data_IF_193057121783
#
_entry.id   IF_193057121783
#
_cell.length_a   1.000
_cell.length_b   1.000
_cell.length_c   1.000
_cell.angle_alpha   90.00
_cell.angle_beta   90.00
_cell.angle_gamma   90.00
#
_symmetry.space_group_name_H-M   'P 1'
#
loop_
_entity.id
_entity.type
_entity.pdbx_description
1 polymer ?
#
# COMPACT_ATOMS: atom_id res chain seq x y z
N UNK A 1 8.91 15.21 -51.79
CA UNK A 1 8.83 15.86 -50.37
C UNK A 1 10.05 16.45 -49.80
N UNK A 2 9.96 18.08 -49.95
CA UNK A 2 11.02 19.19 -49.87
C UNK A 2 11.84 19.13 -48.27
N UNK A 3 12.78 19.62 -48.72
CA UNK A 3 13.84 19.66 -47.05
C UNK A 3 13.10 19.94 -46.14
N UNK A 4 12.72 21.51 -46.62
CA UNK A 4 11.31 22.33 -45.65
C UNK A 4 10.85 20.92 -45.01
N UNK A 5 9.72 20.18 -45.28
CA UNK A 5 8.91 19.69 -44.65
C UNK A 5 9.39 17.99 -43.98
N UNK A 6 10.38 17.26 -43.99
CA UNK A 6 11.11 16.82 -43.76
C UNK A 6 12.09 17.58 -42.39
N UNK A 7 12.23 18.50 -42.26
CA UNK A 7 12.52 19.31 -40.85
C UNK A 7 11.85 19.50 -40.24
N UNK A 8 10.66 20.32 -40.27
CA UNK A 8 9.50 20.08 -40.07
C UNK A 8 8.49 19.12 -39.53
N UNK A 9 8.74 17.82 -40.12
CA UNK A 9 7.98 16.54 -39.17
C UNK A 9 9.37 15.77 -38.59
N UNK A 10 10.51 16.39 -38.68
CA UNK A 10 11.96 15.64 -37.28
C UNK A 10 11.41 16.73 -36.11
N UNK A 11 11.37 18.09 -36.47
CA UNK A 11 10.71 18.74 -35.22
C UNK A 11 9.64 18.70 -35.00
N UNK A 12 8.77 18.21 -35.13
CA UNK A 12 7.03 17.69 -35.24
C UNK A 12 7.50 16.45 -34.05
N UNK A 13 8.31 15.41 -34.76
CA UNK A 13 8.24 14.12 -33.76
C UNK A 13 9.68 14.35 -32.43
N UNK A 14 10.34 15.22 -33.06
CA UNK A 14 11.45 15.12 -31.46
C UNK A 14 10.56 16.35 -30.44
N UNK A 15 9.58 17.37 -30.83
CA UNK A 15 8.27 17.74 -29.78
C UNK A 15 7.54 16.19 -28.93
N UNK A 16 7.08 15.75 -30.12
CA UNK A 16 5.89 14.49 -29.75
C UNK A 16 6.89 13.34 -28.75
N UNK A 17 8.22 12.96 -28.59
CA UNK A 17 8.97 11.93 -27.83
C UNK A 17 9.91 12.79 -26.71
N UNK A 18 9.32 14.74 -27.03
CA UNK A 18 10.01 14.76 -25.31
C UNK A 18 9.02 15.32 -24.50
N UNK A 19 8.00 15.29 -25.09
CA UNK A 19 6.52 15.04 -24.71
C UNK A 19 6.26 13.73 -23.99
N UNK A 20 6.71 12.73 -24.78
CA UNK A 20 6.47 11.15 -23.95
C UNK A 20 7.66 11.01 -22.97
N UNK A 21 8.39 11.69 -23.34
CA UNK A 21 9.64 11.39 -22.34
C UNK A 21 9.30 11.94 -20.70
N UNK A 22 8.87 13.31 -21.07
CA UNK A 22 8.02 14.09 -19.65
C UNK A 22 7.22 13.47 -19.12
N UNK A 23 6.20 13.00 -19.84
CA UNK A 23 4.75 12.32 -19.56
C UNK A 23 5.06 11.02 -18.99
N UNK A 24 6.39 10.09 -19.57
CA UNK A 24 6.80 8.76 -19.08
C UNK A 24 7.78 9.12 -17.67
N UNK A 25 8.46 10.28 -17.61
CA UNK A 25 9.14 10.24 -15.73
C UNK A 25 7.94 11.11 -15.27
N UNK A 26 7.48 11.76 -15.44
CA UNK A 26 6.26 12.09 -14.39
C UNK A 26 5.09 11.34 -14.38
N UNK A 27 4.88 10.18 -14.88
CA UNK A 27 4.03 8.73 -14.85
C UNK A 27 4.60 7.88 -14.28
N UNK A 28 5.61 7.90 -13.78
CA UNK A 28 6.25 7.29 -12.28
C UNK A 28 5.56 8.14 -11.28
N UNK A 29 4.06 7.40 -11.70
CA UNK A 29 3.35 7.92 -10.37
C UNK A 29 3.87 6.71 -9.42
N UNK A 30 3.67 7.78 -8.45
CA UNK A 30 4.40 6.95 -6.69
C UNK A 30 2.84 5.88 -7.29
N UNK A 31 3.78 4.60 -6.81
CA UNK A 31 2.50 3.29 -6.80
C UNK A 31 1.53 4.12 -5.40
N UNK A 32 -0.08 3.52 -5.70
CA UNK A 32 -1.39 4.18 -4.76
C UNK A 32 -0.47 3.85 -3.32
N UNK A 33 0.14 2.74 -3.31
CA UNK A 33 0.49 2.00 -1.86
C UNK A 33 1.63 2.59 -1.49
N UNK A 34 2.72 3.30 -1.90
CA UNK A 34 4.00 3.57 -2.04
C UNK A 34 4.46 4.68 -0.56
N UNK A 35 3.12 5.75 -0.04
CA UNK A 35 3.63 6.25 0.83
C UNK A 35 3.13 4.83 2.20
N UNK A 36 2.41 3.79 2.00
CA UNK A 36 2.11 2.73 2.93
C UNK A 36 3.37 1.54 2.83
N UNK A 37 4.19 1.64 1.87
CA UNK A 37 5.72 0.94 1.73
C UNK A 37 6.75 1.71 2.44
N UNK A 38 6.55 2.69 1.99
CA UNK A 38 7.55 3.93 2.78
C UNK A 38 7.56 4.02 4.17
N UNK A 39 5.76 3.90 4.75
CA UNK A 39 6.22 3.75 6.01
C UNK A 39 6.37 2.56 6.95
N UNK A 40 6.38 1.51 6.05
CA UNK A 40 6.78 -0.49 6.49
C UNK A 40 8.05 -0.30 6.38
N UNK A 41 8.91 0.47 5.65
CA UNK A 41 10.28 0.87 5.30
C UNK A 41 10.83 1.35 6.55
N UNK A 42 10.33 2.71 7.48
CA UNK A 42 10.76 3.51 8.07
C UNK A 42 10.31 2.50 9.25
N UNK A 43 9.62 1.52 9.68
CA UNK A 43 9.57 0.51 10.55
C UNK A 43 10.46 -0.56 10.69
N UNK A 44 11.44 -1.02 9.64
CA UNK A 44 12.62 -1.66 9.37
C UNK A 44 12.21 -2.98 8.88
N UNK A 45 11.10 -2.90 7.99
CA UNK A 45 10.29 -3.74 7.32
C UNK A 45 10.73 -3.38 5.24
N UNK A 46 11.70 -4.43 5.09
CA UNK A 46 12.06 -4.05 3.55
C UNK A 46 10.74 -4.45 2.36
N UNK A 47 9.90 -3.62 2.11
CA UNK A 47 8.44 -3.67 1.75
C UNK A 47 8.23 -2.80 0.39
N UNK A 48 8.54 -3.37 -0.88
CA UNK A 48 8.27 -2.50 -2.35
C UNK A 48 6.51 -2.25 -2.02
N UNK A 49 6.05 -1.19 -2.72
CA UNK A 49 4.35 -1.02 -3.42
C UNK A 49 3.95 -1.78 -3.47
N UNK A 50 4.32 -2.58 -4.57
CA UNK A 50 3.57 -4.04 -5.34
C UNK A 50 3.86 -5.16 -4.75
N UNK A 51 4.17 -5.21 -3.39
CA UNK A 51 3.99 -6.27 -2.74
C UNK A 51 2.85 -6.09 -1.93
N UNK A 52 2.30 -4.96 -1.87
CA UNK A 52 1.00 -4.44 -1.07
C UNK A 52 -0.41 -4.82 -1.97
N UNK A 53 -0.60 -6.53 -2.23
CA UNK A 53 -1.75 -6.63 -3.07
C UNK A 53 -2.90 -6.10 -1.78
N UNK A 54 -3.63 -5.58 -2.68
CA UNK A 54 -5.45 -5.61 -2.49
C UNK A 54 -6.21 -6.41 -1.96
N UNK A 55 -6.89 -7.30 -1.36
CA UNK A 55 -7.08 -8.48 -0.79
C UNK A 55 -8.96 -7.99 -0.78
N UNK A 56 -9.03 -6.59 -1.01
CA UNK A 56 -10.45 -6.03 -0.99
C UNK A 56 -10.67 -4.46 -0.34
N UNK A 57 -11.73 -4.02 -0.64
CA UNK A 57 -12.14 -2.42 -0.90
C UNK A 57 -13.80 -2.86 0.08
N UNK A 58 -14.08 -2.02 0.89
CA UNK A 58 -15.26 -1.64 1.70
C UNK A 58 -15.53 -0.27 1.96
N UNK A 59 -16.36 0.25 0.74
CA UNK A 59 -16.75 1.91 1.14
C UNK A 59 -17.99 2.43 1.73
N UNK A 60 -17.85 2.97 2.65
CA UNK A 60 -19.25 3.08 3.35
C UNK A 60 -18.85 2.44 4.84
N UNK A 61 -17.85 1.88 5.05
CA UNK A 61 -18.27 0.99 6.52
C UNK A 61 -17.12 0.87 7.20
N UNK A 62 -17.11 0.72 8.64
CA UNK A 62 -16.10 0.36 9.38
C UNK A 62 -15.29 -1.06 9.11
N UNK A 63 -14.16 -1.34 9.77
CA UNK A 63 -13.57 -2.43 9.59
C UNK A 63 -14.25 -3.52 10.37
N UNK A 64 -14.94 -3.27 11.82
CA UNK A 64 -15.79 -4.21 12.44
C UNK A 64 -16.84 -4.56 11.37
N UNK A 65 -17.38 -3.67 10.60
CA UNK A 65 -18.21 -3.95 10.18
C UNK A 65 -18.29 -4.81 8.52
N UNK A 66 -16.93 -4.53 8.43
CA UNK A 66 -16.31 -5.42 6.88
C UNK A 66 -15.95 -6.48 7.49
N UNK A 67 -15.31 -6.94 8.66
CA UNK A 67 -15.04 -8.46 9.19
C UNK A 67 -16.19 -8.71 10.23
N UNK A 68 -17.13 -8.83 9.83
CA UNK A 68 -18.70 -8.92 10.66
C UNK A 68 -18.11 -10.40 10.85
N UNK A 69 -18.54 -10.63 12.56
CA UNK A 69 -18.25 -12.67 12.62
C UNK A 69 -16.78 -12.52 13.10
N UNK A 70 -15.58 -11.72 12.89
CA UNK A 70 -14.30 -11.84 13.33
C UNK A 70 -14.07 -11.29 14.47
N UNK A 71 -13.63 -12.21 15.65
CA UNK A 71 -12.88 -11.43 17.10
C UNK A 71 -11.53 -10.75 16.27
N UNK A 72 -11.61 -9.38 16.69
CA UNK A 72 -10.89 -8.24 16.05
C UNK A 72 -9.96 -7.41 17.88
N UNK A 73 -10.07 -8.38 18.72
CA UNK A 73 -9.48 -7.69 20.14
C UNK A 73 -8.02 -8.08 19.77
N UNK A 74 -7.70 -9.35 19.71
CA UNK A 74 -6.29 -9.29 19.53
C UNK A 74 -5.22 -8.79 18.23
N UNK A 75 -5.83 -8.45 17.01
CA UNK A 75 -5.23 -7.80 15.80
C UNK A 75 -5.22 -6.15 16.12
N UNK A 76 -6.38 -5.64 17.10
CA UNK A 76 -6.31 -4.50 17.78
C UNK A 76 -5.28 -4.14 19.09
N UNK A 77 -5.58 -5.34 19.84
CA UNK A 77 -4.10 -5.35 20.78
C UNK A 77 -2.65 -5.33 19.77
N UNK A 78 -2.42 -5.97 18.74
CA UNK A 78 -1.44 -6.33 17.83
C UNK A 78 -0.79 -4.64 17.57
N UNK A 79 -2.04 -4.30 17.31
CA UNK A 79 -2.28 -3.04 15.91
C UNK A 79 -1.32 -1.63 16.80
N UNK A 80 -2.34 -1.61 18.17
CA UNK A 80 -1.93 -0.82 18.90
C UNK A 80 -0.39 -0.86 19.74
N UNK A 81 -0.40 -2.10 19.68
CA UNK A 81 1.29 -2.48 20.73
C UNK A 81 2.23 -1.59 19.07
N UNK A 82 1.64 -2.02 18.16
CA UNK A 82 2.29 -1.47 16.69
C UNK A 82 2.36 0.15 16.50
N UNK A 83 1.78 0.66 17.47
CA UNK A 83 1.42 2.52 17.57
C UNK A 83 0.36 2.97 16.01
N UNK A 84 -0.57 1.48 15.61
CA UNK A 84 -1.21 2.60 15.00
C UNK A 84 -2.66 2.61 15.79
N UNK A 85 -3.73 3.55 15.08
CA UNK A 85 -4.41 4.34 15.80
C UNK A 85 -6.15 3.11 16.42
N UNK A 86 -6.22 2.38 15.58
CA UNK A 86 -6.75 0.93 15.42
C UNK A 86 -8.44 1.04 15.67
N UNK A 87 -8.74 2.10 15.55
CA UNK A 87 -10.03 2.45 15.27
C UNK A 87 -11.42 1.85 14.50
N UNK A 88 -11.47 0.22 14.77
CA UNK A 88 -12.41 -0.53 14.01
C UNK A 88 -13.75 -0.23 14.08
N UNK A 89 -14.48 1.16 14.40
CA UNK A 89 -15.55 1.37 14.27
C UNK A 89 -15.92 2.72 13.47
N UNK A 90 -14.40 3.33 13.40
CA UNK A 90 -14.66 4.47 12.55
C UNK A 90 -14.95 4.10 10.62
N UNK A 91 -15.97 4.76 10.19
CA UNK A 91 -16.37 4.67 9.22
C UNK A 91 -15.93 5.57 8.03
N UNK A 92 -15.42 5.08 7.07
CA UNK A 92 -14.88 5.38 6.01
C UNK A 92 -14.86 4.64 4.66
N UNK A 93 -13.98 4.47 4.13
CA UNK A 93 -13.66 3.74 2.56
C UNK A 93 -12.81 2.77 2.98
N UNK A 94 -12.56 1.38 3.42
CA UNK A 94 -11.61 0.61 4.40
C UNK A 94 -10.78 -0.08 3.62
N UNK A 95 -9.38 -0.50 3.07
CA UNK A 95 -9.20 -1.19 1.85
C UNK A 95 -8.10 -2.13 2.65
N UNK A 96 -8.20 -3.56 2.12
CA UNK A 96 -7.55 -4.57 2.93
C UNK A 96 -6.15 -4.54 1.79
N UNK A 97 -5.06 -4.14 2.97
CA UNK A 97 -3.82 -4.86 1.49
C UNK A 97 -2.93 -5.70 2.68
N UNK A 98 -2.29 -6.98 2.51
CA UNK A 98 -1.83 -7.57 2.69
C UNK A 98 -0.38 -7.77 2.28
N UNK A 99 0.81 -8.33 2.63
CA UNK A 99 2.27 -8.54 1.86
C UNK A 99 2.98 -9.42 2.58
N UNK A 100 3.26 -10.17 2.13
CA UNK A 100 3.62 -11.41 2.34
C UNK A 100 5.19 -11.48 2.36
N UNK A 101 5.69 -11.96 3.75
CA UNK A 101 6.58 -11.38 4.10
C UNK A 101 7.69 -12.66 3.84
N UNK A 102 9.15 -12.96 3.76
CA UNK A 102 9.94 -13.96 3.54
C UNK A 102 9.93 -15.16 4.54
N UNK A 103 9.59 -14.72 5.86
CA UNK A 103 9.95 -15.76 7.11
C UNK A 103 8.05 -16.20 7.12
N UNK A 104 7.27 -16.78 6.31
CA UNK A 104 5.81 -16.47 6.40
C UNK A 104 4.80 -16.53 6.86
N UNK A 105 5.66 -14.48 6.83
CA UNK A 105 4.58 -13.79 7.80
C UNK A 105 3.78 -13.57 6.93
N UNK A 106 2.76 -12.70 7.10
CA UNK A 106 1.81 -11.42 6.46
C UNK A 106 1.76 -10.32 7.52
N UNK A 107 2.15 -9.27 6.68
CA UNK A 107 1.49 -7.59 7.12
C UNK A 107 -0.51 -7.60 6.27
N UNK A 108 -0.64 -7.67 7.39
CA UNK A 108 -2.24 -7.23 7.41
C UNK A 108 -2.36 -5.80 7.66
N UNK A 109 -2.96 -5.32 6.70
CA UNK A 109 -3.34 -3.54 6.97
C UNK A 109 -4.48 -2.88 6.08
N UNK A 110 -5.32 -2.63 7.32
CA UNK A 110 -6.50 -2.25 6.75
C UNK A 110 -6.37 -0.31 6.62
N UNK A 111 -6.79 0.00 5.75
CA UNK A 111 -6.72 1.95 5.16
C UNK A 111 -8.02 1.77 5.28
N UNK A 112 -7.86 3.30 5.94
CA UNK A 112 -9.13 3.77 6.28
C UNK A 112 -9.11 5.25 5.48
N UNK A 113 -9.85 5.39 4.31
CA UNK A 113 -9.40 7.14 3.45
C UNK A 113 -8.02 7.06 3.30
N UNK A 114 -7.23 6.04 3.02
CA UNK A 114 -6.21 6.70 2.28
C UNK A 114 -5.02 6.34 3.40
N UNK A 115 -5.22 6.47 4.88
CA UNK A 115 -4.15 6.42 5.94
C UNK A 115 -4.64 4.87 6.68
N UNK A 116 -3.52 4.39 7.52
CA UNK A 116 -3.11 3.40 7.94
C UNK A 116 -4.01 3.20 9.21
N UNK A 117 -5.13 2.48 9.51
CA UNK A 117 -5.79 2.66 10.88
C UNK A 117 -5.51 1.07 11.67
N UNK A 118 -5.94 0.35 11.05
CA UNK A 118 -5.06 -1.19 11.74
C UNK A 118 -4.11 -1.77 11.05
N UNK A 119 -3.11 -2.07 11.71
CA UNK A 119 -2.17 -2.96 10.95
C UNK A 119 -0.98 -4.22 12.25
N UNK A 120 -1.36 -5.15 11.08
CA UNK A 120 -0.72 -6.55 12.40
C UNK A 120 0.07 -7.55 11.86
N UNK A 121 0.93 -8.51 12.25
CA UNK A 121 1.30 -9.04 11.36
C UNK A 121 0.70 -10.82 11.95
N UNK A 122 0.45 -11.46 10.55
CA UNK A 122 -0.05 -12.92 10.83
C UNK A 122 0.84 -14.12 10.29
N UNK A 123 1.32 -14.61 11.40
CA UNK A 123 2.00 -15.87 10.91
C UNK A 123 1.26 -17.04 9.79
N UNK A 124 1.64 -17.33 9.05
CA UNK A 124 0.35 -18.39 8.16
C UNK A 124 0.55 -19.95 8.52
N UNK A 125 1.66 -20.50 9.43
CA UNK A 125 1.71 -21.43 10.59
C UNK A 125 0.93 -21.51 11.21
N UNK A 126 0.03 -20.52 11.61
CA UNK A 126 -0.79 -20.00 12.74
C UNK A 126 0.21 -20.00 13.98
N UNK A 127 -0.64 -18.89 14.93
CA UNK A 127 0.07 -18.76 15.37
C UNK A 127 -0.77 -17.25 16.68
N UNK A 128 0.29 -16.81 17.86
CA UNK A 128 -0.56 -15.27 18.04
C UNK A 128 0.20 -13.90 17.28
N UNK A 129 -1.22 -12.83 16.91
CA UNK A 129 -0.84 -11.44 15.76
C UNK A 129 0.16 -11.16 16.98
N UNK A 130 1.66 -10.38 15.92
CA UNK A 130 2.38 -10.20 16.34
C UNK A 130 1.91 -8.27 15.82
N UNK A 131 2.53 -7.39 16.40
CA UNK A 131 2.92 -6.02 16.27
C UNK A 131 3.99 -6.02 14.98
N UNK A 132 3.72 -4.95 14.28
CA UNK A 132 5.29 -3.96 13.42
C UNK A 132 5.87 -3.68 14.34
N UNK A 133 7.52 -4.22 15.10
CA UNK A 133 8.11 -4.32 15.04
C UNK A 133 9.45 -4.07 14.72
N UNK A 134 10.29 -2.73 14.68
CA UNK A 134 11.43 -2.27 14.19
C UNK A 134 12.78 -3.51 14.64
N UNK A 135 12.58 -3.73 15.93
CA UNK A 135 13.34 -5.01 16.58
C UNK A 135 12.83 -6.54 15.81
N UNK A 136 11.94 -6.82 15.52
CA UNK A 136 10.97 -7.88 15.17
C UNK A 136 11.11 -8.21 13.97
N UNK A 137 11.58 -7.26 12.92
CA UNK A 137 11.79 -7.04 11.57
C UNK A 137 12.54 -8.22 10.90
N UNK A 138 11.86 -8.95 10.01
CA UNK A 138 13.15 -9.99 9.41
C UNK A 138 14.23 -9.58 8.66
#
# INVERSE_FOLDING_TARGET
>A
MNAKQRIILLIASACVLALAFVLWNGLSGQHPNEPLAAMLRTRGYTVEAEQLYNAGSFEGQSIGQALSGVNLEDAVAASMAGGFPSDVNKTGNVTLLLCALGNQDVITLFVLDGEAELCFIQPLLGGALKPLDKEAAP
#
